data_IF_882009686545
#
_entry.id   IF_882009686545
#
_cell.length_a   1.000
_cell.length_b   1.000
_cell.length_c   1.000
_cell.angle_alpha   90.00
_cell.angle_beta   90.00
_cell.angle_gamma   90.00
#
_symmetry.space_group_name_H-M   'P 1'
#
loop_
_entity.id
_entity.type
_entity.pdbx_description
1 polymer ?
#
# COMPACT_ATOMS: atom_id res chain seq x y z
N UNK A 1 -13.29 -8.71 -13.38
CA UNK A 1 -13.14 -7.41 -13.70
C UNK A 1 -12.48 -6.85 -11.93
N UNK A 2 -11.49 -5.88 -12.58
CA UNK A 2 -10.79 -4.88 -11.56
C UNK A 2 -11.67 -4.94 -9.87
N UNK A 3 -11.30 -5.19 -9.28
CA UNK A 3 -11.86 -5.13 -7.69
C UNK A 3 -11.30 -3.81 -7.26
N UNK A 4 -11.55 -2.66 -7.08
CA UNK A 4 -11.08 -1.00 -6.31
C UNK A 4 -12.09 -0.72 -5.50
N UNK A 5 -10.62 -0.55 -4.66
CA UNK A 5 -11.13 0.34 -3.40
C UNK A 5 -10.87 2.05 -3.50
N UNK A 6 -11.44 2.61 -3.20
CA UNK A 6 -11.26 4.21 -2.77
C UNK A 6 -11.41 4.94 -1.57
N UNK A 7 -9.97 5.60 -1.13
CA UNK A 7 -10.43 6.11 0.44
C UNK A 7 -9.86 7.59 0.17
N UNK A 8 -9.87 8.12 1.25
CA UNK A 8 -9.87 9.55 1.29
C UNK A 8 -8.32 9.85 1.88
N UNK A 9 -7.46 10.52 1.06
CA UNK A 9 -6.32 11.27 1.47
C UNK A 9 -6.01 12.33 2.33
N UNK A 10 -5.30 11.97 3.61
CA UNK A 10 -5.51 12.88 5.16
C UNK A 10 -3.86 13.74 4.98
N UNK A 11 -3.71 15.34 4.72
CA UNK A 11 -2.35 15.62 5.02
C UNK A 11 -2.16 14.94 6.38
N UNK A 12 -0.61 14.91 6.50
CA UNK A 12 0.26 14.44 7.35
C UNK A 12 1.56 15.25 7.19
N UNK A 13 1.77 16.76 7.82
CA UNK A 13 2.47 17.19 7.99
C UNK A 13 2.79 17.92 6.41
N UNK A 14 3.94 17.47 5.89
CA UNK A 14 4.31 17.30 4.74
C UNK A 14 3.97 16.60 3.54
N UNK A 15 3.62 15.51 4.20
CA UNK A 15 2.81 14.14 3.40
C UNK A 15 1.55 13.80 3.61
N UNK A 16 1.04 12.90 2.98
CA UNK A 16 -0.63 12.33 3.27
C UNK A 16 -0.37 10.74 3.62
N UNK A 17 -1.69 10.62 4.52
CA UNK A 17 -1.79 9.54 4.99
C UNK A 17 -2.61 8.81 4.44
N UNK A 18 -3.48 7.80 4.51
CA UNK A 18 -4.54 6.74 4.25
C UNK A 18 -3.97 5.62 5.22
N UNK A 19 -5.67 5.11 5.37
CA UNK A 19 -5.81 3.40 5.99
C UNK A 19 -5.94 2.96 4.64
N UNK A 20 -5.11 1.60 4.97
CA UNK A 20 -5.16 0.78 3.68
C UNK A 20 -6.07 -0.36 4.50
N UNK A 21 -7.28 -0.66 3.74
CA UNK A 21 -8.12 -1.55 4.14
C UNK A 21 -7.75 -3.13 4.42
N UNK A 22 -7.94 -3.63 5.46
CA UNK A 22 -8.03 -4.91 5.73
C UNK A 22 -7.51 -5.52 4.91
N UNK A 23 -8.35 -5.34 3.78
CA UNK A 23 -8.96 -6.82 2.27
C UNK A 23 -7.97 -6.38 1.32
N UNK A 24 -7.07 -5.86 1.83
CA UNK A 24 -5.96 -5.34 0.45
C UNK A 24 -4.32 -6.47 1.35
N UNK A 25 -4.63 -6.47 3.01
CA UNK A 25 -3.88 -7.06 3.38
C UNK A 25 -4.44 -8.85 3.64
N UNK A 26 -4.90 -9.40 3.04
CA UNK A 26 -4.88 -10.55 3.26
C UNK A 26 -4.04 -11.68 3.37
N UNK A 27 -2.93 -11.39 2.19
CA UNK A 27 -1.52 -12.37 2.39
C UNK A 27 -0.94 -11.54 3.97
N UNK A 28 -0.64 -11.06 4.79
CA UNK A 28 -0.09 -10.63 5.93
C UNK A 28 -0.40 -11.34 6.99
N UNK A 29 0.28 -11.34 7.95
CA UNK A 29 0.56 -11.76 9.02
C UNK A 29 0.38 -10.57 10.12
N UNK A 30 -0.38 -10.88 11.33
CA UNK A 30 -0.93 -10.20 12.45
C UNK A 30 0.48 -9.58 13.10
N UNK A 31 1.22 -10.71 13.34
CA UNK A 31 2.47 -10.35 13.98
C UNK A 31 4.12 -10.21 13.46
N UNK A 32 3.82 -9.63 12.03
CA UNK A 32 5.19 -9.40 11.85
C UNK A 32 5.00 -8.22 10.71
N UNK A 33 6.06 -7.23 10.65
CA UNK A 33 6.72 -6.09 10.47
C UNK A 33 6.81 -6.01 9.31
N UNK A 34 6.15 -4.75 8.37
CA UNK A 34 6.69 -4.98 7.17
C UNK A 34 6.42 -3.54 6.11
N UNK A 35 7.71 -3.79 5.33
CA UNK A 35 7.46 -1.93 4.39
C UNK A 35 6.48 -2.25 3.61
N UNK A 36 5.65 -0.61 3.08
CA UNK A 36 4.96 -0.54 1.58
C UNK A 36 6.19 0.17 0.49
N UNK A 37 5.81 -0.80 -0.33
CA UNK A 37 7.32 -0.48 -1.59
C UNK A 37 5.84 0.55 -2.58
N UNK A 38 6.32 1.68 -2.89
CA UNK A 38 5.89 2.11 -4.06
C UNK A 38 6.98 2.59 -5.33
N UNK A 39 6.55 0.99 -6.25
CA UNK A 39 6.78 1.06 -7.69
C UNK A 39 6.52 2.17 -8.59
N UNK A 40 7.31 2.67 -9.30
CA UNK A 40 6.66 3.39 -10.56
C UNK A 40 6.83 2.88 -11.85
N UNK A 41 5.59 2.08 -12.18
CA UNK A 41 6.01 1.59 -14.17
C UNK A 41 6.19 2.24 -15.29
N UNK A 42 7.29 2.83 -15.36
CA UNK A 42 7.31 3.53 -16.91
C UNK A 42 6.44 3.18 -17.56
N UNK A 43 6.13 1.97 -18.22
CA UNK A 43 5.49 1.59 -19.14
C UNK A 43 3.96 2.13 -19.46
N UNK A 44 3.86 1.70 -18.10
CA UNK A 44 2.15 1.64 -17.60
C UNK A 44 1.76 3.14 -17.33
N UNK A 45 2.56 3.96 -16.93
CA UNK A 45 2.74 5.19 -16.26
C UNK A 45 1.59 5.16 -15.11
N UNK A 46 1.97 4.23 -14.62
CA UNK A 46 0.69 3.50 -13.09
C UNK A 46 2.32 3.66 -11.64
N UNK A 47 1.79 3.55 -10.69
CA UNK A 47 2.24 3.31 -9.08
C UNK A 47 1.70 2.10 -9.19
N UNK A 48 2.50 1.18 -8.31
CA UNK A 48 2.41 0.10 -7.57
C UNK A 48 2.32 -0.13 -6.48
N UNK A 49 1.71 -0.47 -5.36
CA UNK A 49 2.03 -0.46 -4.14
C UNK A 49 2.17 -1.62 -3.65
N UNK A 50 3.54 -2.12 -3.28
CA UNK A 50 3.74 -3.79 -2.62
C UNK A 50 3.82 -3.49 -0.99
N UNK A 51 4.02 -4.77 -0.95
CA UNK A 51 4.17 -5.12 0.71
C UNK A 51 5.01 -6.03 0.80
N UNK A 52 6.23 -5.73 1.82
CA UNK A 52 7.12 -6.76 1.84
C UNK A 52 7.89 -7.30 3.38
N UNK A 53 7.68 -8.09 3.51
CA UNK A 53 7.92 -8.50 5.10
C UNK A 53 9.31 -8.12 5.54
N UNK A 54 9.54 -7.44 6.45
CA UNK A 54 10.88 -7.32 6.97
C UNK A 54 11.62 -8.43 7.39
N UNK A 55 12.15 -9.32 7.16
CA UNK A 55 13.13 -9.82 7.00
C UNK A 55 14.02 -9.52 8.24
N UNK A 56 14.40 -10.30 9.07
CA UNK A 56 15.25 -10.07 10.40
C UNK A 56 16.53 -11.28 10.17
#
# INVERSE_FOLDING_TARGET
MPMKFKRKLYPRGSSYETTIPKQLLFSIEDKKKYHVIFEYHPASKKWLIGIEEIKK
#
